data_IF_497930655684
#
_entry.id   IF_497930655684
#
_cell.length_a   1.000
_cell.length_b   1.000
_cell.length_c   1.000
_cell.angle_alpha   90.00
_cell.angle_beta   90.00
_cell.angle_gamma   90.00
#
_symmetry.space_group_name_H-M   'P 1'
#
loop_
_entity.id
_entity.type
_entity.pdbx_description
1 polymer ?
#
# COMPACT_ATOMS: atom_id res chain seq x y z
N UNK A 1 0.86 0.53 29.22
CA UNK A 1 1.42 -0.26 27.85
C UNK A 1 -0.35 -0.98 26.92
N UNK A 2 -0.92 -1.40 27.40
CA UNK A 2 -2.08 -1.60 26.79
C UNK A 2 -2.73 -1.05 25.54
N UNK A 3 -2.79 0.27 26.56
CA UNK A 3 -3.83 1.06 25.55
C UNK A 3 -2.54 1.77 24.15
N UNK A 4 -1.70 2.30 24.73
CA UNK A 4 -0.76 2.47 23.38
C UNK A 4 -0.32 1.29 22.26
N UNK A 5 0.01 0.22 22.65
CA UNK A 5 -0.58 -0.89 21.73
C UNK A 5 -1.92 -1.25 20.72
N UNK A 6 -2.73 -0.94 21.15
CA UNK A 6 -3.70 -1.00 20.52
C UNK A 6 -3.96 0.59 19.61
N UNK A 7 -4.15 1.54 20.88
CA UNK A 7 -3.90 2.50 18.85
C UNK A 7 -2.53 2.17 17.90
N UNK A 8 -2.08 2.28 18.22
CA UNK A 8 -0.90 1.65 17.17
C UNK A 8 -1.55 0.52 16.20
N UNK A 9 -2.26 -0.34 16.24
CA UNK A 9 -3.18 -1.20 15.60
C UNK A 9 -3.84 -0.62 15.00
N UNK A 10 -4.98 0.37 15.31
CA UNK A 10 -6.01 1.06 14.91
C UNK A 10 -5.22 2.21 13.93
N UNK A 11 -4.42 3.01 14.19
CA UNK A 11 -3.50 3.69 13.31
C UNK A 11 -3.07 2.74 11.86
N UNK A 12 -2.20 2.24 12.04
CA UNK A 12 -1.85 0.91 11.15
C UNK A 12 -2.61 0.40 10.37
N UNK A 13 -3.67 -0.10 10.44
CA UNK A 13 -4.80 -0.54 10.05
C UNK A 13 -5.87 0.37 9.14
N UNK A 14 -5.50 1.95 9.92
CA UNK A 14 -6.41 3.29 9.43
C UNK A 14 -5.27 3.21 7.54
N UNK A 15 -3.88 3.66 8.13
CA UNK A 15 -3.24 3.99 6.98
C UNK A 15 -2.85 2.45 6.36
N UNK A 16 -3.41 1.26 6.17
CA UNK A 16 -3.57 0.27 5.21
C UNK A 16 -4.43 0.42 3.93
N UNK A 17 -5.85 0.65 5.09
CA UNK A 17 -7.42 1.04 4.12
C UNK A 17 -6.93 2.34 3.32
N UNK A 18 -6.44 3.52 3.95
CA UNK A 18 -6.32 4.50 3.42
C UNK A 18 -5.25 4.54 1.85
N UNK A 19 -4.15 3.87 2.04
CA UNK A 19 -3.24 2.93 1.03
C UNK A 19 -3.79 2.59 0.25
N UNK A 20 -4.93 1.40 0.33
CA UNK A 20 -5.44 0.32 0.06
C UNK A 20 -6.73 1.22 -1.02
N UNK A 21 -7.34 1.56 -0.36
CA UNK A 21 -8.53 2.71 -0.79
C UNK A 21 -7.57 3.73 -1.92
N UNK A 22 -6.87 4.45 -1.95
CA UNK A 22 -6.53 5.26 -3.01
C UNK A 22 -6.03 4.69 -4.39
N UNK A 23 -5.21 3.70 -3.93
CA UNK A 23 -4.97 2.47 -5.38
C UNK A 23 -5.88 2.61 -6.28
N UNK A 24 -6.84 1.73 -5.38
CA UNK A 24 -8.44 1.71 -6.39
C UNK A 24 -8.54 2.41 -6.34
N UNK A 25 -8.99 4.15 -6.15
CA UNK A 25 -9.51 5.34 -6.82
C UNK A 25 -8.41 5.79 -7.76
N UNK A 26 -7.04 5.43 -7.98
CA UNK A 26 -6.12 5.34 -8.64
C UNK A 26 -6.43 4.49 -9.85
N UNK A 27 -6.75 3.74 -9.92
CA UNK A 27 -7.17 2.65 -10.88
C UNK A 27 -8.61 3.41 -11.83
N UNK A 28 -9.60 3.45 -10.97
CA UNK A 28 -10.45 3.85 -11.41
C UNK A 28 -10.38 5.49 -12.17
N UNK A 29 -9.59 6.34 -12.02
CA UNK A 29 -9.62 7.33 -12.39
C UNK A 29 -8.35 7.13 -13.59
N UNK A 30 -7.57 5.99 -13.92
CA UNK A 30 -6.97 5.97 -15.17
C UNK A 30 -8.00 4.92 -16.74
N UNK A 31 -9.50 4.69 -15.85
CA UNK A 31 -9.91 3.97 -16.58
C UNK A 31 -11.24 5.46 -17.08
N UNK A 32 -11.12 6.14 -16.73
CA UNK A 32 -12.22 7.29 -17.05
C UNK A 32 -11.48 8.34 -17.44
N UNK A 33 -11.81 8.80 -18.71
CA UNK A 33 -10.83 9.94 -19.39
C UNK A 33 -11.42 11.55 -19.06
N UNK A 34 -12.65 11.71 -17.96
CA UNK A 34 -13.42 12.78 -17.59
C UNK A 34 -12.89 12.74 -16.03
N UNK A 35 -12.49 11.23 -15.40
CA UNK A 35 -11.79 11.41 -14.12
C UNK A 35 -10.21 11.42 -13.98
N UNK A 36 -9.54 11.38 -15.36
CA UNK A 36 -8.19 11.78 -15.61
C UNK A 36 -7.68 12.73 -15.39
N UNK A 37 -8.72 13.41 -14.69
CA UNK A 37 -7.75 15.42 -14.23
C UNK A 37 -7.15 14.87 -13.36
N UNK A 38 -5.84 15.77 -13.16
CA UNK A 38 -5.46 16.25 -12.33
C UNK A 38 -4.95 15.61 -10.77
N UNK A 39 -6.06 15.99 -10.22
CA UNK A 39 -6.57 15.22 -9.36
C UNK A 39 -6.05 13.35 -8.90
N UNK A 40 -6.68 12.80 -10.15
CA UNK A 40 -5.60 11.26 -10.20
C UNK A 40 -4.00 11.08 -10.45
N UNK A 41 -3.46 12.01 -11.22
CA UNK A 41 -2.42 11.44 -11.62
C UNK A 41 -1.33 12.36 -10.37
N UNK A 42 -1.91 13.57 -9.21
CA UNK A 42 -1.15 13.97 -8.65
C UNK A 42 -1.26 14.09 -6.91
N UNK A 43 -2.85 14.03 -6.72
CA UNK A 43 -3.35 14.04 -5.40
C UNK A 43 -3.35 12.87 -4.91
N UNK A 44 -4.10 12.05 -5.37
CA UNK A 44 -3.65 10.14 -5.23
C UNK A 44 -2.48 9.37 -4.52
N UNK A 45 -1.52 9.61 -5.69
CA UNK A 45 -0.36 9.12 -5.30
C UNK A 45 0.34 9.90 -4.22
N UNK A 46 0.12 11.30 -4.10
CA UNK A 46 0.23 12.01 -2.56
C UNK A 46 -0.46 11.33 -1.66
N UNK A 47 -1.58 11.00 -1.56
CA UNK A 47 -2.39 10.33 -0.18
C UNK A 47 -1.30 8.68 -0.06
N UNK A 48 -1.19 8.54 -1.05
CA UNK A 48 -0.68 6.31 -1.05
C UNK A 48 0.75 6.93 -0.49
N UNK A 49 1.34 7.98 -0.87
CA UNK A 49 2.54 8.11 0.01
C UNK A 49 2.74 8.13 1.07
N UNK A 50 1.40 9.56 1.56
CA UNK A 50 1.48 9.62 3.17
C UNK A 50 1.00 8.52 4.12
N UNK A 51 0.42 7.58 3.34
CA UNK A 51 -0.47 6.49 4.04
C UNK A 51 1.06 5.39 4.12
N UNK A 52 1.85 5.16 3.02
CA UNK A 52 2.92 4.01 3.47
C UNK A 52 3.80 4.90 4.47
N UNK A 53 3.94 5.82 4.35
CA UNK A 53 5.04 6.05 5.86
C UNK A 53 4.20 5.77 7.03
N UNK A 54 3.17 6.15 7.00
CA UNK A 54 2.22 5.85 8.35
C UNK A 54 2.37 4.59 8.51
N UNK A 55 2.06 3.57 7.53
CA UNK A 55 1.83 2.16 7.57
C UNK A 55 3.54 1.66 8.60
N UNK A 56 3.88 2.19 8.12
CA UNK A 56 5.74 0.93 8.10
C UNK A 56 6.07 2.15 9.28
N UNK A 57 5.86 3.35 9.73
CA UNK A 57 5.88 3.74 10.91
C UNK A 57 5.39 3.15 12.28
N UNK A 58 3.81 2.50 12.29
CA UNK A 58 2.90 2.14 12.93
C UNK A 58 3.61 0.56 12.76
N UNK A 59 4.02 -0.33 11.58
CA UNK A 59 4.45 -0.94 11.59
C UNK A 59 5.52 -1.27 12.52
N UNK A 60 6.47 -0.74 12.46
CA UNK A 60 7.59 -0.55 13.26
C UNK A 60 7.42 -0.66 14.57
N UNK A 61 6.36 0.42 14.81
CA UNK A 61 6.13 1.21 16.69
C UNK A 61 5.66 -0.23 16.81
N UNK A 62 4.74 -1.33 16.55
CA UNK A 62 4.55 -2.73 16.57
C UNK A 62 5.49 -3.31 17.17
N UNK A 63 6.54 -3.49 16.27
CA UNK A 63 7.66 -4.46 16.89
C UNK A 63 8.70 -3.99 18.09
N UNK A 64 8.19 -2.71 18.00
CA UNK A 64 9.00 -1.99 19.06
C UNK A 64 8.16 -2.22 20.54
N UNK A 65 7.06 -2.40 20.55
CA UNK A 65 6.22 -2.64 21.80
C UNK A 65 5.99 -4.20 22.09
N UNK A 66 5.83 -4.56 20.19
CA UNK A 66 5.91 -6.33 20.68
C UNK A 66 7.03 -7.16 20.19
N UNK A 67 8.44 -7.24 20.59
CA UNK A 67 9.60 -6.98 19.97
C UNK A 67 9.23 -8.93 19.51
N UNK A 68 8.44 -9.59 20.41
CA UNK A 68 8.05 -11.21 19.95
C UNK A 68 7.95 -11.68 18.64
N UNK A 69 6.87 -10.32 18.03
CA UNK A 69 6.61 -10.40 16.15
C UNK A 69 7.90 -10.67 15.10
N UNK A 70 9.11 -10.38 16.15
CA UNK A 70 10.24 -10.72 15.00
C UNK A 70 10.51 -11.89 14.74
N UNK A 71 9.88 -13.33 15.78
CA UNK A 71 9.97 -14.54 15.80
C UNK A 71 9.82 -15.36 14.77
N UNK A 72 8.29 -14.53 14.20
CA UNK A 72 7.90 -15.30 13.43
C UNK A 72 8.28 -15.02 11.40
N UNK A 73 8.02 -16.63 11.10
CA UNK A 73 8.58 -16.28 9.45
C UNK A 73 7.62 -15.20 8.49
N UNK A 74 6.46 -15.35 9.08
CA UNK A 74 5.35 -14.79 8.33
C UNK A 74 5.47 -12.80 8.32
N UNK A 75 6.62 -12.50 9.54
CA UNK A 75 6.38 -11.06 9.63
C UNK A 75 7.35 -10.73 8.19
N UNK A 76 8.85 -12.07 7.62
CA UNK A 76 9.41 -11.43 6.79
C UNK A 76 8.88 -11.38 5.30
N UNK A 77 8.21 -12.71 5.35
CA UNK A 77 6.80 -12.76 4.40
C UNK A 77 6.68 -11.24 3.86
N UNK A 78 5.33 -11.31 5.04
CA UNK A 78 4.61 -9.57 5.12
C UNK A 78 5.58 -8.12 4.64
N UNK A 79 6.48 -8.08 5.41
CA UNK A 79 7.57 -7.11 4.84
C UNK A 79 7.84 -6.97 3.11
N UNK A 80 8.27 -8.74 2.27
CA UNK A 80 8.85 -8.85 0.79
C UNK A 80 7.18 -8.27 0.41
N UNK A 81 6.07 -9.05 0.73
CA UNK A 81 5.02 -8.37 -0.29
C UNK A 81 4.78 -6.69 0.16
N UNK A 82 5.17 -6.26 0.75
CA UNK A 82 4.98 -4.77 0.86
C UNK A 82 6.15 -3.51 0.45
N UNK A 83 7.07 -4.51 0.12
CA UNK A 83 8.23 -4.19 -0.46
C UNK A 83 7.86 -4.05 -2.26
N UNK A 84 7.15 -5.21 -2.50
CA UNK A 84 6.97 -5.66 -4.30
C UNK A 84 5.94 -4.41 -4.37
N UNK A 85 5.01 -4.20 -3.27
CA UNK A 85 3.86 -3.45 -3.27
C UNK A 85 4.18 -1.84 -3.67
N UNK A 86 5.22 -1.47 -2.58
CA UNK A 86 5.41 -0.46 -2.69
C UNK A 86 6.76 0.00 -3.92
N UNK A 87 7.43 -1.23 -4.56
CA UNK A 87 7.84 -1.13 -5.94
C UNK A 87 6.59 -0.73 -7.18
N UNK A 88 6.04 -1.28 -7.26
CA UNK A 88 4.89 -1.59 -8.22
C UNK A 88 4.47 -0.46 -8.31
N UNK A 89 4.27 0.38 -6.79
CA UNK A 89 3.05 1.39 -6.85
C UNK A 89 4.43 2.70 -7.31
N UNK A 90 5.35 3.07 -6.83
CA UNK A 90 6.96 3.60 -7.68
C UNK A 90 6.87 3.95 -8.71
N UNK A 91 7.08 2.61 -9.55
CA UNK A 91 7.12 2.30 -10.94
C UNK A 91 5.80 2.65 -11.43
N UNK A 92 4.59 2.88 -11.34
CA UNK A 92 3.81 3.08 -11.47
C UNK A 92 3.42 4.70 -12.04
N UNK A 93 3.62 5.61 -10.74
CA UNK A 93 3.79 6.80 -10.75
C UNK A 93 5.17 7.39 -11.37
N UNK A 94 6.17 6.61 -11.63
CA UNK A 94 7.68 7.36 -12.67
C UNK A 94 6.78 7.07 -13.93
N UNK A 95 5.85 5.75 -14.42
CA UNK A 95 5.43 5.79 -15.73
C UNK A 95 4.24 7.05 -16.20
N UNK A 96 3.60 7.23 -15.05
CA UNK A 96 2.30 8.19 -15.18
C UNK A 96 3.22 9.56 -15.61
N UNK A 97 4.23 9.98 -14.81
CA UNK A 97 4.80 11.44 -14.66
C UNK A 97 5.60 11.53 -16.32
N UNK A 98 5.64 9.86 -17.22
CA UNK A 98 6.53 10.12 -18.47
C UNK A 98 5.76 10.20 -19.60
N UNK A 99 4.14 9.41 -19.31
CA UNK A 99 3.33 9.49 -20.63
C UNK A 99 2.24 9.26 -20.14
N UNK A 100 1.58 9.68 -20.51
CA UNK A 100 -0.54 9.66 -20.73
C UNK A 100 -0.70 8.71 -21.83
N UNK A 101 0.22 7.59 -22.82
CA UNK A 101 -0.54 6.70 -23.88
C UNK A 101 -1.32 6.15 -23.25
N UNK A 102 -2.51 5.14 -24.04
CA UNK A 102 -3.23 4.35 -23.79
C UNK A 102 -2.46 3.11 -22.75
N UNK A 103 -1.13 2.61 -23.47
CA UNK A 103 -0.38 1.82 -23.23
C UNK A 103 0.68 1.46 -22.01
N UNK A 104 1.12 3.32 -21.65
CA UNK A 104 1.37 3.63 -20.50
C UNK A 104 0.25 3.52 -19.04
N UNK A 105 -0.74 3.93 -19.36
CA UNK A 105 -2.28 3.46 -18.74
C UNK A 105 -2.72 2.36 -17.83
N UNK A 106 -2.68 1.50 -19.51
CA UNK A 106 -3.41 0.03 -18.99
C UNK A 106 -1.90 -0.35 -18.26
N UNK A 107 -0.49 0.01 -18.30
CA UNK A 107 0.78 -0.67 -17.72
C UNK A 107 0.44 -0.47 -16.09
N UNK A 108 0.10 0.99 -15.89
CA UNK A 108 -0.15 1.74 -14.71
C UNK A 108 -0.90 1.22 -13.87
N UNK A 109 -2.04 0.78 -14.43
CA UNK A 109 -3.23 0.35 -14.18
C UNK A 109 -3.07 -1.29 -13.36
N UNK A 110 -1.71 -1.84 -14.09
CA UNK A 110 -1.81 -3.69 -13.94
C UNK A 110 -0.59 -3.40 -13.27
N UNK A 111 0.05 -2.46 -12.68
CA UNK A 111 1.14 -2.36 -11.63
C UNK A 111 1.04 -2.08 -10.29
N UNK A 112 -0.77 -1.21 -10.04
CA UNK A 112 -1.24 -0.77 -9.26
C UNK A 112 -2.09 -1.85 -9.18
N UNK A 113 -2.58 -2.60 -9.78
CA UNK A 113 -3.30 -4.06 -9.26
C UNK A 113 -2.99 -4.70 -8.56
N UNK A 114 -1.70 -5.31 -9.39
CA UNK A 114 -0.27 -6.37 -8.86
C UNK A 114 -0.08 -5.46 -7.20
N UNK A 115 0.06 -4.30 -7.09
CA UNK A 115 0.12 -3.63 -5.53
C UNK A 115 -0.97 -4.36 -4.74
N UNK A 116 -1.85 -3.95 -5.03
CA UNK A 116 -3.92 -3.97 -4.26
C UNK A 116 -3.19 -5.30 -3.97
N UNK A 117 -3.07 -6.57 -5.35
CA UNK A 117 -3.05 -7.98 -4.57
C UNK A 117 -1.43 -8.07 -3.42
N UNK A 118 -0.43 -7.71 -3.45
CA UNK A 118 0.26 -8.11 -2.68
C UNK A 118 -0.44 -7.65 -1.26
N UNK A 119 -0.93 -6.71 -1.17
CA UNK A 119 -1.89 -6.11 0.43
C UNK A 119 -2.86 -7.08 0.56
N UNK A 120 -3.34 -7.60 -0.42
CA UNK A 120 -4.59 -9.04 0.41
C UNK A 120 -3.87 -10.03 1.03
N UNK A 121 -2.74 -10.08 -0.37
CA UNK A 121 -2.25 -11.87 0.15
C UNK A 121 -1.30 -11.10 1.47
N UNK A 122 -1.11 -10.04 1.64
CA UNK A 122 -0.17 -9.42 3.05
C UNK A 122 -1.54 -9.70 4.45
N UNK A 123 -2.62 -9.15 3.79
CA UNK A 123 -3.43 -9.16 4.91
C UNK A 123 -4.24 -10.54 5.25
N UNK A 124 -4.35 -11.47 4.61
CA UNK A 124 -4.80 -12.93 4.53
C UNK A 124 -3.31 -13.59 5.75
N UNK A 125 -2.06 -13.38 4.89
CA UNK A 125 -1.32 -13.88 5.80
C UNK A 125 -1.32 -13.73 7.27
N UNK A 126 -1.70 -12.38 7.26
CA UNK A 126 -2.02 -12.52 9.17
C UNK A 126 -2.86 -13.35 10.11
N UNK A 127 -3.90 -13.21 9.18
CA UNK A 127 -4.98 -14.62 9.57
C UNK A 127 -4.74 -15.96 9.76
N UNK A 128 -3.90 -16.33 8.35
CA UNK A 128 -3.25 -18.08 8.62
C UNK A 128 -2.23 -17.98 9.18
N UNK A 129 -1.40 -16.97 9.51
CA UNK A 129 0.00 -17.44 10.46
C UNK A 129 0.43 -18.70 10.27
N UNK A 130 1.15 -19.13 9.13
CA UNK A 130 1.10 -20.12 8.83
C UNK A 130 2.48 -20.82 9.47
N UNK A 131 3.57 -19.95 10.14
CA UNK A 131 4.65 -20.28 10.00
C UNK A 131 5.21 -19.05 11.36
#
# INVERSE_FOLDING_TARGET
MIFLGSIIKVVHLLAFAVWFGSGFVLIRSLSDEAAHSRTGATTIPRIQGWAALVLVAAGVGMLLVYPSLLQGGWLHTKILLWLIALGLTHMSRAKLNRSDSADSLTTVRWMQAGALLCMVLAALLVETKPF
#
